data_IF_602830773396
#
_entry.id   IF_602830773396
#
_cell.length_a   1.000
_cell.length_b   1.000
_cell.length_c   1.000
_cell.angle_alpha   90.00
_cell.angle_beta   90.00
_cell.angle_gamma   90.00
#
_symmetry.space_group_name_H-M   'P 1'
#
loop_
_entity.id
_entity.type
_entity.pdbx_description
1 polymer ?
#
# COMPACT_ATOMS: atom_id res chain seq x y z
N UNK A 1 -28.79 -8.63 15.00
CA UNK A 1 -28.79 -7.04 15.12
C UNK A 1 -27.44 -6.69 16.86
N UNK A 2 -27.28 -5.74 16.80
CA UNK A 2 -26.76 -5.08 17.66
C UNK A 2 -27.59 -4.92 19.46
N UNK A 3 -27.50 -6.00 20.31
CA UNK A 3 -28.08 -5.72 21.30
C UNK A 3 -27.18 -4.45 22.39
N UNK A 4 -27.88 -4.14 23.33
CA UNK A 4 -27.76 -2.78 24.35
C UNK A 4 -26.40 -3.30 25.19
N UNK A 5 -26.28 -4.91 25.50
CA UNK A 5 -25.10 -5.30 26.36
C UNK A 5 -24.17 -5.71 25.93
N UNK A 6 -23.77 -4.90 24.12
CA UNK A 6 -22.74 -5.47 23.71
C UNK A 6 -21.87 -5.09 24.24
N UNK A 7 -20.64 -5.37 24.50
CA UNK A 7 -19.15 -4.66 25.18
C UNK A 7 -17.93 -5.90 24.22
N UNK A 8 -18.10 -5.62 22.99
CA UNK A 8 -16.87 -6.40 22.44
C UNK A 8 -16.14 -5.04 22.11
N UNK A 9 -14.81 -5.70 22.33
CA UNK A 9 -13.24 -4.81 22.15
C UNK A 9 -13.38 -3.11 22.63
N UNK A 10 -13.67 -3.28 24.12
CA UNK A 10 -13.95 -1.65 24.40
C UNK A 10 -14.43 -0.59 23.63
N UNK A 11 -15.43 -0.46 22.68
CA UNK A 11 -15.99 0.54 22.00
C UNK A 11 -17.25 0.66 22.26
N UNK A 12 -17.81 1.95 22.30
CA UNK A 12 -19.21 2.50 22.39
C UNK A 12 -20.19 1.72 21.26
N UNK A 13 -20.71 0.38 21.63
CA UNK A 13 -21.46 0.73 20.42
C UNK A 13 -23.60 1.33 20.50
N UNK A 14 -23.16 2.13 21.41
CA UNK A 14 -24.33 2.47 21.68
C UNK A 14 -25.32 3.07 20.35
N UNK A 15 -24.81 3.88 19.57
CA UNK A 15 -24.89 3.86 18.14
C UNK A 15 -25.08 3.32 17.46
N UNK A 16 -24.75 1.98 17.50
CA UNK A 16 -25.62 1.19 16.46
C UNK A 16 -26.27 0.23 16.95
N UNK A 17 -27.29 0.26 18.58
CA UNK A 17 -28.11 -0.34 18.87
C UNK A 17 -29.07 -0.75 17.84
N UNK A 18 -29.25 -2.56 17.47
CA UNK A 18 -31.06 -2.09 17.06
C UNK A 18 -30.03 -2.87 15.61
N UNK A 19 -29.36 -2.06 14.72
CA UNK A 19 -28.72 -2.05 13.81
C UNK A 19 -28.26 -3.75 13.35
N UNK A 20 -28.37 -4.16 12.13
CA UNK A 20 -27.36 -5.33 11.51
C UNK A 20 -25.93 -4.92 11.03
N UNK A 21 -24.95 -5.84 11.38
CA UNK A 21 -23.49 -5.16 10.45
C UNK A 21 -23.24 -6.78 9.89
N UNK A 22 -23.29 -6.61 8.72
CA UNK A 22 -21.96 -7.81 7.98
C UNK A 22 -21.32 -7.94 9.03
N UNK A 23 -20.07 -9.20 8.62
CA UNK A 23 -19.36 -9.60 9.74
C UNK A 23 -18.00 -8.84 9.67
N UNK A 24 -17.70 -7.90 8.13
CA UNK A 24 -17.10 -7.40 7.96
C UNK A 24 -16.34 -5.82 8.67
N UNK A 25 -17.90 -5.57 8.69
CA UNK A 25 -18.52 -3.89 9.22
C UNK A 25 -18.26 -3.93 10.60
N UNK A 26 -18.86 -5.30 11.45
CA UNK A 26 -18.61 -5.42 13.28
C UNK A 26 -17.34 -5.57 13.24
N UNK A 27 -16.28 -6.58 12.56
CA UNK A 27 -14.90 -6.56 13.05
C UNK A 27 -14.14 -5.36 13.00
N UNK A 28 -14.46 -4.50 11.73
CA UNK A 28 -13.70 -2.87 11.61
C UNK A 28 -14.31 -2.28 12.66
N UNK A 29 -15.48 -2.30 13.19
CA UNK A 29 -15.76 -1.04 14.28
C UNK A 29 -15.33 -1.30 15.91
N UNK A 30 -15.50 -3.32 15.64
CA UNK A 30 -14.67 -3.52 17.15
C UNK A 30 -13.26 -3.41 17.04
N UNK A 31 -12.37 -3.53 15.90
CA UNK A 31 -11.23 -3.02 15.87
C UNK A 31 -10.73 -1.59 16.22
N UNK A 32 -11.55 -0.53 15.55
CA UNK A 32 -11.74 0.83 15.07
C UNK A 32 -12.38 2.27 15.90
N UNK A 33 -13.33 1.66 16.44
CA UNK A 33 -14.10 2.33 17.17
C UNK A 33 -15.03 3.33 16.29
N UNK A 34 -15.09 2.74 14.87
CA UNK A 34 -15.14 3.80 13.81
C UNK A 34 -16.02 2.76 12.37
N UNK A 35 -17.18 3.22 12.13
CA UNK A 35 -18.05 2.86 11.08
C UNK A 35 -18.18 3.74 9.67
N UNK A 36 -18.26 5.20 10.03
CA UNK A 36 -18.13 6.14 9.08
C UNK A 36 -17.22 5.88 7.90
N UNK A 37 -15.76 5.28 7.39
CA UNK A 37 -15.50 5.09 6.49
C UNK A 37 -15.65 3.89 5.64
N UNK A 38 -16.75 3.07 6.38
CA UNK A 38 -17.03 1.54 5.86
C UNK A 38 -18.46 1.84 4.99
N UNK A 39 -19.27 2.62 5.98
CA UNK A 39 -20.74 2.92 5.64
C UNK A 39 -20.73 3.73 3.89
N UNK A 40 -20.04 4.90 3.94
CA UNK A 40 -19.94 5.48 2.97
C UNK A 40 -19.09 4.86 1.76
N UNK A 41 -17.95 4.08 1.74
CA UNK A 41 -17.64 3.18 0.66
C UNK A 41 -18.48 2.24 0.35
N UNK A 42 -19.45 1.74 0.81
CA UNK A 42 -20.03 0.71 0.10
C UNK A 42 -21.48 0.62 -0.22
N UNK A 43 -22.28 2.35 -0.12
CA UNK A 43 -23.22 2.62 -0.71
C UNK A 43 -22.88 2.51 -2.08
N UNK A 44 -23.48 1.24 -2.57
CA UNK A 44 -23.54 1.44 -4.16
C UNK A 44 -24.16 2.49 -5.04
N UNK A 45 -23.43 3.64 -5.59
CA UNK A 45 -23.94 4.47 -6.45
C UNK A 45 -25.40 4.43 -7.23
N UNK A 46 -26.29 4.72 -7.31
CA UNK A 46 -27.45 4.79 -8.29
C UNK A 46 -27.02 4.56 -9.07
N UNK A 47 -27.75 3.70 -10.28
CA UNK A 47 -27.23 3.26 -11.80
C UNK A 47 -27.16 4.70 -12.46
N UNK A 48 -27.84 5.45 -11.98
CA UNK A 48 -27.84 6.85 -12.87
C UNK A 48 -26.67 7.87 -12.28
N UNK A 49 -26.33 7.69 -10.86
CA UNK A 49 -24.96 8.53 -10.29
C UNK A 49 -23.55 7.69 -11.16
N UNK A 50 -23.74 6.91 -11.58
CA UNK A 50 -22.42 5.89 -11.56
C UNK A 50 -21.99 6.50 -13.26
N UNK A 51 -21.39 8.07 -13.05
CA UNK A 51 -21.30 8.76 -14.68
C UNK A 51 -19.97 9.55 -13.62
N UNK A 52 -18.62 9.72 -14.67
CA UNK A 52 -17.42 10.55 -14.04
C UNK A 52 -18.20 12.12 -14.37
N UNK A 53 -18.41 12.94 -13.10
CA UNK A 53 -18.21 14.42 -13.81
C UNK A 53 -16.89 15.04 -14.19
N UNK A 54 -16.01 14.26 -14.22
CA UNK A 54 -14.74 15.59 -14.70
C UNK A 54 -14.76 15.68 -16.23
N UNK A 55 -15.17 16.93 -16.36
CA UNK A 55 -15.26 17.15 -18.11
C UNK A 55 -13.85 16.67 -19.26
N UNK A 56 -12.79 16.22 -18.67
CA UNK A 56 -12.01 16.06 -19.27
C UNK A 56 -11.88 14.33 -19.79
N UNK A 57 -13.18 13.36 -18.71
CA UNK A 57 -12.84 12.14 -18.61
C UNK A 57 -13.31 11.47 -20.40
N UNK A 58 -12.35 10.74 -21.07
CA UNK A 58 -12.81 9.80 -22.27
C UNK A 58 -13.56 9.35 -22.22
N UNK A 59 -14.06 8.32 -21.14
CA UNK A 59 -14.81 7.31 -20.89
C UNK A 59 -15.85 7.30 -19.68
N UNK A 60 -16.27 8.55 -19.76
CA UNK A 60 -17.52 8.75 -18.30
C UNK A 60 -18.22 7.73 -17.66
N UNK A 61 -18.89 6.47 -18.56
CA UNK A 61 -19.57 5.25 -17.98
C UNK A 61 -19.23 4.35 -18.13
N UNK A 62 -17.81 4.03 -18.91
CA UNK A 62 -17.72 2.01 -19.03
C UNK A 62 -16.90 1.96 -17.67
N UNK A 63 -16.93 2.95 -16.57
CA UNK A 63 -15.89 2.38 -15.54
C UNK A 63 -16.88 1.27 -14.32
N UNK A 64 -16.12 0.38 -13.84
CA UNK A 64 -16.26 -0.87 -12.87
C UNK A 64 -16.57 0.09 -11.76
N UNK A 65 -16.10 0.96 -11.02
CA UNK A 65 -15.97 1.53 -10.03
C UNK A 65 -16.20 3.48 -10.24
N UNK A 66 -16.71 4.00 -9.22
CA UNK A 66 -16.94 5.48 -8.89
C UNK A 66 -16.71 5.81 -8.09
N UNK A 67 -16.22 6.46 -7.56
CA UNK A 67 -16.02 7.43 -6.31
C UNK A 67 -16.22 9.39 -6.27
N UNK A 68 -17.05 9.23 -5.17
CA UNK A 68 -17.91 10.09 -4.72
C UNK A 68 -16.39 10.58 -3.97
N UNK A 69 -15.94 12.04 -4.32
CA UNK A 69 -15.33 12.82 -3.98
C UNK A 69 -15.92 13.67 -2.68
N UNK A 70 -15.43 13.09 -1.49
CA UNK A 70 -16.46 14.11 0.15
C UNK A 70 -15.16 14.85 0.72
N UNK A 71 -15.19 15.45 1.62
CA UNK A 71 -14.55 16.53 2.42
C UNK A 71 -13.68 15.89 3.23
N UNK A 72 -13.89 14.29 3.48
CA UNK A 72 -12.96 13.58 4.24
C UNK A 72 -12.35 12.72 3.39
N UNK A 73 -12.12 12.82 2.28
CA UNK A 73 -11.31 11.97 0.60
C UNK A 73 -10.23 12.80 1.55
N UNK A 74 -9.26 11.90 2.50
CA UNK A 74 -7.68 11.70 2.32
C UNK A 74 -6.71 11.24 1.62
N UNK A 75 -6.90 10.73 0.40
CA UNK A 75 -6.46 9.44 -0.57
C UNK A 75 -5.22 10.74 -0.60
N UNK A 76 -3.76 10.35 -0.34
CA UNK A 76 -2.32 10.04 -1.22
C UNK A 76 -2.05 11.72 -1.15
N UNK A 77 -2.30 12.29 -0.34
CA UNK A 77 -1.40 13.64 0.32
C UNK A 77 -1.77 14.42 -0.06
N UNK A 78 -2.81 14.73 -1.00
CA UNK A 78 -3.15 15.62 -2.37
C UNK A 78 -4.47 16.53 -1.88
N UNK A 79 -4.64 17.94 -1.73
CA UNK A 79 -5.79 18.61 -1.67
C UNK A 79 -6.57 17.92 -2.95
N UNK A 80 -8.03 17.62 -2.33
CA UNK A 80 -9.07 17.01 -2.87
C UNK A 80 -10.35 18.52 -3.12
N UNK A 81 -10.00 19.31 -2.63
CA UNK A 81 -11.44 20.26 -2.30
C UNK A 81 -12.06 21.48 -3.46
N UNK A 82 -10.90 21.17 -4.60
CA UNK A 82 -11.21 21.35 -6.05
C UNK A 82 -12.53 20.17 -6.31
N UNK A 83 -12.35 19.02 -6.06
CA UNK A 83 -13.36 17.87 -6.74
C UNK A 83 -14.27 17.47 -5.73
N UNK A 84 -14.62 18.33 -4.65
CA UNK A 84 -15.24 17.72 -3.89
C UNK A 84 -16.59 17.96 -4.15
N UNK A 85 -17.41 16.55 -4.12
CA UNK A 85 -18.55 16.78 -4.93
C UNK A 85 -18.87 16.01 -6.15
N UNK A 86 -17.53 16.16 -6.85
CA UNK A 86 -17.55 15.51 -7.93
C UNK A 86 -17.43 13.70 -8.09
N UNK A 87 -17.74 13.19 -8.99
CA UNK A 87 -18.10 11.49 -9.29
C UNK A 87 -16.71 10.83 -10.03
N UNK A 88 -15.72 10.77 -9.70
CA UNK A 88 -14.86 10.17 -11.07
C UNK A 88 -14.36 8.71 -10.86
N UNK A 89 -14.50 8.55 -12.13
CA UNK A 89 -14.28 7.42 -12.37
C UNK A 89 -12.91 6.46 -12.02
N UNK A 90 -12.92 5.24 -12.01
CA UNK A 90 -11.34 4.69 -10.96
C UNK A 90 -10.34 5.31 -11.77
N UNK A 91 -10.38 5.21 -12.88
CA UNK A 91 -8.92 6.02 -13.77
C UNK A 91 -8.94 7.18 -13.20
N UNK A 92 -9.43 7.98 -13.24
CA UNK A 92 -9.42 9.38 -13.00
C UNK A 92 -9.28 9.64 -11.39
N UNK A 93 -10.19 9.30 -10.34
CA UNK A 93 -9.63 8.91 -8.93
C UNK A 93 -8.22 8.44 -8.76
N UNK A 94 -7.90 8.02 -9.58
CA UNK A 94 -6.19 7.19 -9.32
C UNK A 94 -4.98 8.31 -9.94
N UNK A 95 -5.30 8.75 -10.79
CA UNK A 95 -4.67 9.97 -11.62
C UNK A 95 -4.13 10.77 -10.75
N UNK A 96 -5.22 11.54 -10.34
CA UNK A 96 -5.25 12.64 -9.56
C UNK A 96 -4.87 12.25 -8.07
N UNK A 97 -5.04 10.76 -7.20
CA UNK A 97 -4.62 10.63 -6.21
C UNK A 97 -2.68 10.19 -6.55
N UNK A 98 -1.94 9.75 -7.69
CA UNK A 98 -0.85 9.47 -7.96
C UNK A 98 -0.28 11.53 -8.13
N UNK A 99 -0.72 12.08 -9.13
CA UNK A 99 -0.54 13.35 -9.82
C UNK A 99 -0.63 14.32 -8.88
N UNK A 100 -2.15 14.69 -8.28
CA UNK A 100 -2.68 15.75 -7.79
C UNK A 100 -3.50 16.69 -8.98
N UNK A 101 -3.15 16.29 -10.08
CA UNK A 101 -4.27 16.99 -11.22
C UNK A 101 -4.55 15.97 -11.83
N UNK A 102 -5.79 16.16 -12.69
CA UNK A 102 -6.33 15.42 -13.79
C UNK A 102 -6.46 15.84 -14.90
N UNK A 103 -5.85 16.91 -15.25
CA UNK A 103 -5.75 17.89 -16.49
C UNK A 103 -4.68 16.59 -17.09
N UNK A 104 -4.84 16.00 -18.52
CA UNK A 104 -3.54 15.34 -19.06
C UNK A 104 -2.61 16.85 -19.20
N UNK A 105 -0.95 16.25 -18.66
CA UNK A 105 0.08 16.72 -19.18
C UNK A 105 -0.56 17.25 -20.99
N UNK A 106 -1.05 18.22 -20.87
CA UNK A 106 -1.11 18.50 -22.41
C UNK A 106 0.40 18.67 -22.59
N UNK A 107 0.83 17.51 -23.87
CA UNK A 107 2.15 17.29 -24.19
C UNK A 107 2.30 18.69 -25.01
N UNK A 108 3.05 19.17 -24.51
CA UNK A 108 2.98 21.15 -25.04
C UNK A 108 3.54 20.23 -26.14
N UNK A 109 2.86 21.34 -27.39
CA UNK A 109 2.75 21.36 -28.55
C UNK A 109 4.63 21.38 -29.04
N UNK A 110 5.23 20.15 -29.34
CA UNK A 110 6.60 20.56 -29.32
C UNK A 110 7.26 22.05 -29.73
N UNK A 111 7.92 22.33 -28.86
CA UNK A 111 8.23 23.85 -28.81
C UNK A 111 8.69 24.31 -30.15
N UNK A 112 7.95 25.40 -30.83
CA UNK A 112 8.26 25.22 -31.86
C UNK A 112 9.29 26.60 -32.08
N UNK A 113 10.53 26.19 -32.13
CA UNK A 113 12.11 27.18 -32.07
C UNK A 113 12.04 28.26 -30.85
N UNK A 114 12.30 27.40 -29.48
CA UNK A 114 13.69 28.15 -28.95
C UNK A 114 14.99 27.75 -29.34
N UNK A 115 15.72 29.58 -29.89
CA UNK A 115 17.05 29.42 -30.11
C UNK A 115 18.07 28.97 -29.43
N UNK A 116 19.11 28.87 -29.89
CA UNK A 116 20.08 28.12 -28.77
C UNK A 116 20.71 29.95 -28.48
N UNK A 117 20.61 29.95 -26.60
CA UNK A 117 21.11 30.74 -26.37
C UNK A 117 22.30 30.40 -25.02
N UNK A 118 23.15 30.91 -25.01
CA UNK A 118 24.86 30.22 -24.52
C UNK A 118 24.88 29.88 -23.10
N UNK A 119 25.70 28.82 -23.49
CA UNK A 119 26.31 28.00 -22.10
C UNK A 119 26.67 28.93 -21.05
N UNK A 120 25.28 29.08 -19.73
CA UNK A 120 26.13 29.57 -18.83
C UNK A 120 26.61 28.47 -17.63
N UNK A 121 28.12 28.08 -17.46
CA UNK A 121 28.85 27.14 -16.34
C UNK A 121 28.53 27.80 -15.34
N UNK A 122 27.49 26.73 -14.09
CA UNK A 122 26.99 27.21 -12.79
C UNK A 122 27.06 26.28 -11.80
N UNK A 123 28.52 25.80 -11.99
CA UNK A 123 28.57 24.78 -10.91
C UNK A 123 27.80 24.71 -9.49
N UNK A 124 27.03 23.77 -9.57
CA UNK A 124 26.21 23.29 -7.68
C UNK A 124 26.48 22.36 -7.53
N UNK A 125 27.29 21.96 -6.60
CA UNK A 125 28.04 20.97 -5.77
C UNK A 125 26.64 20.77 -4.91
N UNK A 126 25.76 19.60 -5.26
CA UNK A 126 24.37 19.20 -4.46
C UNK A 126 24.82 17.95 -3.94
N UNK A 127 24.85 17.72 -3.18
CA UNK A 127 25.19 16.43 -1.84
C UNK A 127 23.93 15.53 -1.11
N UNK A 128 23.71 14.89 -3.10
CA UNK A 128 23.05 13.80 -2.76
C UNK A 128 23.50 12.04 -3.76
N UNK A 129 24.09 11.33 -2.71
CA UNK A 129 24.86 10.36 -3.38
C UNK A 129 23.99 8.76 -3.98
N UNK A 130 23.41 9.01 -5.45
CA UNK A 130 22.82 8.49 -5.99
C UNK A 130 23.67 8.29 -6.86
N UNK A 131 24.29 6.87 -6.85
CA UNK A 131 25.48 6.16 -7.62
C UNK A 131 24.47 5.68 -8.64
N UNK A 132 24.83 6.32 -9.80
CA UNK A 132 24.12 5.94 -11.25
C UNK A 132 25.37 6.32 -12.03
N UNK A 133 25.26 5.36 -12.64
CA UNK A 133 26.81 5.40 -14.07
C UNK A 133 28.08 4.85 -13.24
N UNK A 134 28.50 3.94 -12.64
CA UNK A 134 29.30 3.13 -13.01
C UNK A 134 28.94 1.80 -13.96
N UNK A 135 30.11 1.30 -14.73
CA UNK A 135 29.58 0.67 -15.35
C UNK A 135 29.33 -0.90 -14.63
N UNK A 136 28.28 -1.67 -15.21
CA UNK A 136 27.95 -2.91 -14.38
C UNK A 136 29.28 -4.16 -14.63
N UNK A 137 30.15 -4.22 -13.63
CA UNK A 137 30.96 -5.01 -13.39
C UNK A 137 30.39 -5.97 -12.09
N UNK A 138 29.74 -6.87 -12.08
CA UNK A 138 29.34 -7.62 -11.36
C UNK A 138 28.78 -7.75 -9.82
N UNK A 139 28.52 -6.04 -9.63
CA UNK A 139 27.26 -6.37 -8.28
C UNK A 139 26.31 -7.16 -9.19
N UNK A 140 26.61 -8.36 -8.60
CA UNK A 140 25.07 -9.29 -8.00
C UNK A 140 24.46 -9.15 -6.98
N UNK A 141 23.43 -8.23 -6.50
CA UNK A 141 22.80 -7.97 -5.78
C UNK A 141 21.73 -8.69 -5.03
N UNK A 142 22.31 -10.59 -4.15
CA UNK A 142 21.54 -11.27 -3.89
C UNK A 142 21.22 -10.74 -2.08
N UNK A 143 20.49 -12.14 -2.52
CA UNK A 143 19.68 -11.93 -0.98
C UNK A 143 20.82 -12.79 -0.13
N UNK A 144 21.21 -11.87 1.20
CA UNK A 144 22.13 -12.47 1.97
C UNK A 144 21.54 -13.58 2.85
N UNK A 145 20.02 -13.71 2.85
CA UNK A 145 19.70 -14.51 3.84
C UNK A 145 19.76 -16.22 2.82
N UNK A 146 20.24 -17.33 3.84
CA UNK A 146 20.72 -18.31 3.46
C UNK A 146 19.63 -19.14 3.01
N UNK A 147 18.96 -18.54 3.63
CA UNK A 147 17.25 -20.05 2.90
C UNK A 147 16.66 -19.20 1.85
N UNK A 148 17.10 -17.69 1.64
CA UNK A 148 16.26 -17.55 0.62
C UNK A 148 16.12 -18.38 -0.90
N UNK A 149 14.55 -18.76 -0.66
CA UNK A 149 14.29 -19.89 -2.18
C UNK A 149 14.92 -18.77 -3.34
N UNK A 150 14.56 -17.81 -3.34
CA UNK A 150 15.09 -17.03 -4.65
C UNK A 150 15.82 -16.03 -4.25
N UNK A 151 17.06 -15.70 -4.35
CA UNK A 151 18.13 -14.63 -3.81
C UNK A 151 18.85 -13.68 -5.09
N UNK A 152 18.29 -13.99 -6.39
CA UNK A 152 18.59 -13.33 -7.36
C UNK A 152 17.95 -12.96 -8.44
N UNK A 153 15.97 -13.24 -7.84
CA UNK A 153 14.68 -13.26 -8.92
C UNK A 153 14.26 -11.58 -8.38
N UNK A 154 14.60 -10.89 -7.23
CA UNK A 154 13.97 -10.01 -6.85
C UNK A 154 14.21 -8.43 -8.00
N UNK A 155 13.47 -7.92 -8.02
CA UNK A 155 13.67 -6.63 -8.50
C UNK A 155 14.18 -5.46 -7.33
N UNK A 156 13.84 -5.95 -6.43
CA UNK A 156 14.23 -4.99 -5.15
C UNK A 156 14.70 -5.68 -4.01
N UNK A 157 15.67 -4.70 -3.57
CA UNK A 157 16.89 -5.03 -2.63
C UNK A 157 16.87 -4.66 -1.19
N UNK A 158 17.09 -4.75 -0.30
CA UNK A 158 16.95 -3.75 1.01
C UNK A 158 18.17 -3.91 1.85
N UNK A 159 19.04 -3.14 1.69
CA UNK A 159 20.26 -3.01 2.71
C UNK A 159 19.85 -2.61 4.00
N UNK A 160 19.56 -3.26 5.34
CA UNK A 160 19.56 -3.11 6.53
C UNK A 160 20.82 -2.39 7.02
N UNK A 161 20.71 -1.73 7.71
CA UNK A 161 21.34 -0.58 8.86
C UNK A 161 20.39 -0.23 9.79
N UNK A 162 21.35 -0.07 10.46
CA UNK A 162 21.61 0.27 12.02
C UNK A 162 19.93 1.59 12.28
N UNK A 163 19.99 2.39 11.18
CA UNK A 163 18.93 3.26 11.32
C UNK A 163 17.49 2.64 10.72
N UNK A 164 17.64 1.12 10.53
CA UNK A 164 16.36 0.57 9.73
C UNK A 164 15.37 0.13 10.54
N UNK A 165 14.47 0.93 10.60
CA UNK A 165 12.87 1.51 11.61
C UNK A 165 12.11 1.03 10.30
N UNK A 166 11.56 -0.49 10.76
CA UNK A 166 10.99 -0.79 9.97
C UNK A 166 10.16 -2.16 10.56
N UNK A 167 9.01 -1.34 11.52
CA UNK A 167 8.10 -1.98 12.71
C UNK A 167 9.05 -2.00 13.98
N UNK A 168 8.08 -2.29 15.01
CA UNK A 168 8.58 -2.66 16.18
C UNK A 168 10.01 -3.70 16.57
N UNK A 169 10.40 -4.22 15.29
CA UNK A 169 11.15 -5.16 15.39
C UNK A 169 12.87 -5.01 15.72
N UNK A 170 13.27 -6.01 16.48
CA UNK A 170 15.12 -6.04 16.62
C UNK A 170 15.62 -6.62 14.99
N UNK A 171 16.14 -5.57 14.54
CA UNK A 171 16.64 -6.00 12.66
C UNK A 171 18.52 -6.12 13.15
N UNK A 172 18.74 -6.09 14.34
CA UNK A 172 20.22 -5.95 15.15
C UNK A 172 21.56 -7.40 14.86
N UNK A 173 20.29 -8.39 14.43
CA UNK A 173 21.14 -9.60 13.42
C UNK A 173 21.43 -9.33 12.10
N UNK A 174 20.35 -8.38 11.57
CA UNK A 174 20.39 -8.16 9.86
C UNK A 174 21.27 -6.91 9.41
N UNK A 175 21.76 -6.95 10.43
CA UNK A 175 22.96 -5.31 10.23
C UNK A 175 23.75 -5.43 9.12
N UNK A 176 23.80 -4.94 8.03
CA UNK A 176 24.77 -5.14 7.04
C UNK A 176 24.73 -6.33 6.22
N UNK A 177 23.28 -6.71 6.06
CA UNK A 177 22.68 -7.56 5.56
C UNK A 177 21.43 -7.20 3.60
N UNK A 178 21.97 -7.77 3.03
CA UNK A 178 21.11 -7.59 1.92
C UNK A 178 19.74 -8.55 1.57
N UNK A 179 18.37 -7.64 1.98
CA UNK A 179 17.44 -8.62 1.85
C UNK A 179 16.74 -8.95 0.68
N UNK A 180 16.44 -9.42 -0.17
CA UNK A 180 14.79 -9.04 -1.16
C UNK A 180 13.61 -8.69 -0.58
N UNK A 181 13.04 -8.02 -1.45
CA UNK A 181 11.48 -7.58 -1.02
C UNK A 181 10.94 -8.74 -0.37
N UNK A 182 10.89 -9.57 -0.75
CA UNK A 182 10.05 -10.93 0.24
C UNK A 182 10.16 -11.19 1.49
N UNK A 183 11.80 -11.46 1.64
CA UNK A 183 12.20 -11.36 2.67
C UNK A 183 12.38 -10.81 4.29
N UNK A 184 12.67 -9.31 3.03
CA UNK A 184 12.65 -7.73 3.69
C UNK A 184 10.95 -8.06 4.55
N UNK A 185 9.77 -8.22 3.71
CA UNK A 185 8.62 -7.99 4.06
C UNK A 185 8.17 -9.27 5.11
N UNK A 186 8.64 -10.44 5.02
CA UNK A 186 8.67 -11.60 6.02
C UNK A 186 9.04 -11.50 7.39
N UNK A 187 9.95 -10.82 7.51
CA UNK A 187 11.25 -10.44 8.78
C UNK A 187 10.08 -9.76 9.62
N UNK A 188 9.45 -8.09 8.59
CA UNK A 188 8.77 -7.10 8.91
C UNK A 188 7.40 -7.46 9.79
N UNK A 189 6.95 -8.81 9.23
CA UNK A 189 5.40 -9.20 9.62
C UNK A 189 5.77 -9.96 10.54
N UNK A 190 6.85 -11.16 10.40
CA UNK A 190 6.48 -11.56 11.26
C UNK A 190 7.96 -11.81 12.21
N UNK A 191 8.48 -11.29 12.60
CA UNK A 191 9.93 -10.65 13.34
C UNK A 191 11.27 -11.93 13.42
N UNK A 192 10.56 -13.13 12.30
CA UNK A 192 11.47 -14.49 12.25
C UNK A 192 11.97 -14.52 10.60
N UNK A 193 13.26 -14.90 9.90
CA UNK A 193 13.20 -15.46 8.50
C UNK A 193 13.20 -17.15 9.77
N UNK A 194 11.92 -17.40 9.41
CA UNK A 194 12.10 -19.20 9.60
C UNK A 194 12.27 -19.75 8.63
N UNK A 195 12.85 -20.33 8.25
CA UNK A 195 13.60 -21.69 7.34
C UNK A 195 11.90 -21.95 6.61
N UNK A 196 12.31 -21.36 5.17
CA UNK A 196 10.63 -21.72 4.26
C UNK A 196 11.21 -23.08 4.05
N UNK A 197 9.97 -24.27 4.87
CA UNK A 197 9.87 -25.61 4.89
C UNK A 197 9.99 -25.30 3.09
N UNK A 198 10.66 -26.01 2.34
CA UNK A 198 10.71 -26.17 0.59
C UNK A 198 9.47 -27.19 0.76
N UNK A 199 8.26 -26.30 0.08
CA UNK A 199 7.37 -26.84 -0.55
C UNK A 199 7.72 -27.62 -1.45
N UNK A 200 8.72 -29.25 -0.92
CA UNK A 200 8.65 -30.50 -1.81
C UNK A 200 7.36 -30.37 -3.05
N UNK A 201 7.75 -30.59 -4.27
CA UNK A 201 6.95 -30.80 -5.65
C UNK A 201 6.48 -31.90 -5.33
N UNK A 202 5.04 -32.07 -4.09
CA UNK A 202 4.01 -33.44 -3.65
C UNK A 202 3.39 -32.67 -5.17
N UNK A 203 3.28 -33.48 -6.21
CA UNK A 203 2.22 -34.08 -6.96
C UNK A 203 0.78 -33.84 -6.86
N UNK A 204 0.31 -33.31 -8.04
CA UNK A 204 -1.25 -32.73 -7.36
C UNK A 204 -2.58 -33.70 -6.47
N UNK A 205 -2.64 -34.01 -5.43
CA UNK A 205 -3.61 -34.74 -4.46
C UNK A 205 -4.71 -33.26 -4.64
N UNK A 206 -5.75 -33.39 -5.12
CA UNK A 206 -6.57 -32.93 -4.53
C UNK A 206 -7.56 -32.99 -3.29
N UNK A 207 -6.48 -32.58 -2.00
CA UNK A 207 -7.78 -32.68 -1.11
C UNK A 207 -6.91 -31.63 -0.36
N UNK A 208 -8.60 -31.02 0.60
CA UNK A 208 -8.81 -29.64 0.68
C UNK A 208 -7.99 -29.18 1.82
N UNK A 209 -7.37 -27.76 1.38
CA UNK A 209 -6.28 -27.72 2.09
C UNK A 209 -7.18 -27.12 3.72
N UNK A 210 -5.95 -27.48 4.67
CA UNK A 210 -6.32 -26.76 6.16
C UNK A 210 -5.57 -25.64 6.31
N UNK A 211 -6.58 -24.80 6.87
CA UNK A 211 -6.03 -23.43 7.19
C UNK A 211 -5.13 -23.74 8.74
N UNK A 212 -4.33 -23.47 8.63
CA UNK A 212 -3.18 -22.76 9.58
C UNK A 212 -2.22 -21.91 8.61
N UNK A 213 -1.46 -20.93 9.92
CA UNK A 213 -1.29 -20.52 10.96
C UNK A 213 -0.89 -19.29 11.16
N UNK A 214 -1.67 -18.39 12.24
CA UNK A 214 -0.97 -17.60 12.96
C UNK A 214 -0.14 -17.79 13.68
N UNK A 215 1.25 -16.14 13.37
CA UNK A 215 2.26 -16.73 13.70
C UNK A 215 2.03 -16.18 15.48
N UNK A 216 2.06 -17.53 15.88
CA UNK A 216 1.67 -17.42 17.69
C UNK A 216 3.04 -16.85 18.57
N UNK A 217 2.86 -15.91 19.08
CA UNK A 217 3.33 -14.89 20.17
C UNK A 217 3.65 -15.75 20.91
N UNK A 218 4.75 -16.06 20.93
CA UNK A 218 5.62 -16.48 21.78
C UNK A 218 5.90 -15.24 23.60
N UNK A 219 5.18 -15.43 24.25
CA UNK A 219 5.48 -14.81 25.52
C UNK A 219 6.70 -14.63 25.94
N UNK A 220 7.75 -13.83 26.94
CA UNK A 220 8.76 -14.22 27.70
C UNK A 220 8.46 -14.95 28.87
N UNK A 221 8.65 -16.46 29.61
CA UNK A 221 8.81 -16.59 30.73
C UNK A 221 9.73 -15.64 31.09
N UNK A 222 8.85 -15.39 32.44
CA UNK A 222 9.67 -15.04 33.51
C UNK A 222 10.47 -16.23 34.35
N UNK A 223 11.74 -16.68 34.37
CA UNK A 223 11.98 -17.04 35.56
C UNK A 223 12.16 -16.09 36.79
N UNK A 224 12.03 -17.15 37.76
CA UNK A 224 12.49 -16.49 39.05
C UNK A 224 13.66 -17.01 39.66
#
# INVERSE_FOLDING_TARGET
>A
PIAWYTKAGGQDWSPLIGRVLCKACYGRYRNTGRLEGAIRRHRPLAYEARRCTFEGCKNPEESKKYYQVDEHTKGGGRDWTRLHGQILCEACYNRFRARGTLEKAQKSPPSAAAAPSPTGAGDKVGKDGACILAPKEDCEERCSYEDCAKPFESLRFHQITEHTQAGSRDWSRLVGSTLCHACFVRFQRCGKLGKLRAKGGGEASSGKRPREGGCGKSGPGEEE
#
